data_IF_702650008229
#
_entry.id   IF_702650008229
#
_cell.length_a   1.000
_cell.length_b   1.000
_cell.length_c   1.000
_cell.angle_alpha   90.00
_cell.angle_beta   90.00
_cell.angle_gamma   90.00
#
_symmetry.space_group_name_H-M   'P 1'
#
loop_
_entity.id
_entity.type
_entity.pdbx_description
1 polymer ?
#
# COMPACT_ATOMS: atom_id res chain seq x y z
N UNK A 1 25.29 -2.13 -19.46
CA UNK A 1 24.17 -1.67 -18.25
C UNK A 1 23.36 -0.69 -19.38
N UNK A 2 21.99 -0.93 -18.91
CA UNK A 2 20.75 -0.56 -19.40
C UNK A 2 20.50 0.92 -18.31
N UNK A 3 19.29 1.69 -18.74
CA UNK A 3 19.02 3.07 -18.35
C UNK A 3 17.34 2.65 -18.83
N UNK A 4 16.43 3.10 -17.68
CA UNK A 4 15.15 3.09 -17.78
C UNK A 4 14.59 4.20 -17.06
N UNK A 5 13.33 4.91 -17.67
CA UNK A 5 12.60 6.12 -16.79
C UNK A 5 11.53 5.81 -16.84
N UNK A 6 10.56 6.32 -16.57
CA UNK A 6 9.66 6.47 -16.00
C UNK A 6 9.09 6.68 -14.53
N UNK A 7 7.70 6.05 -14.49
CA UNK A 7 7.19 6.43 -13.14
C UNK A 7 6.98 4.97 -12.12
N UNK A 8 7.56 5.50 -10.81
CA UNK A 8 7.41 4.15 -9.77
C UNK A 8 6.61 4.69 -8.79
N UNK A 9 6.32 3.89 -8.00
CA UNK A 9 5.95 3.50 -6.84
C UNK A 9 7.05 3.08 -5.45
N UNK A 10 7.31 3.65 -4.69
CA UNK A 10 8.49 3.42 -3.42
C UNK A 10 7.82 2.31 -2.34
N UNK A 11 8.59 1.47 -2.46
CA UNK A 11 8.89 0.18 -1.53
C UNK A 11 9.58 0.44 -0.41
N UNK A 12 9.65 0.68 1.03
CA UNK A 12 10.90 0.97 1.89
C UNK A 12 10.33 -0.85 2.59
N UNK A 13 11.41 -1.90 2.26
CA UNK A 13 10.90 -3.03 2.83
C UNK A 13 11.03 -2.82 4.14
N UNK A 14 12.83 -2.53 4.44
CA UNK A 14 12.76 -2.98 6.42
C UNK A 14 14.24 -1.85 6.34
N UNK A 15 14.29 -1.02 7.84
CA UNK A 15 16.04 -0.50 7.94
C UNK A 15 16.86 -1.30 7.78
N UNK A 16 17.02 -2.53 8.59
CA UNK A 16 18.09 -3.40 7.98
C UNK A 16 18.57 -4.08 6.97
N UNK A 17 17.94 -3.75 5.80
CA UNK A 17 18.46 -4.35 4.21
C UNK A 17 18.29 -2.72 3.39
N UNK A 18 19.42 -1.58 2.87
CA UNK A 18 20.06 -0.65 3.01
C UNK A 18 19.63 -0.79 1.22
N UNK A 19 18.40 -1.21 0.58
CA UNK A 19 17.79 -0.78 -0.63
C UNK A 19 16.15 -0.30 -0.41
N UNK A 20 15.84 0.01 -1.52
CA UNK A 20 14.22 0.77 -1.64
C UNK A 20 14.21 -0.74 -3.29
N UNK A 21 12.57 -0.77 -2.92
CA UNK A 21 11.91 -1.53 -4.07
C UNK A 21 11.02 -0.32 -4.82
N UNK A 22 11.42 -0.39 -6.25
CA UNK A 22 10.37 0.53 -6.74
C UNK A 22 9.50 -0.52 -7.92
N UNK A 23 8.35 -0.48 -7.83
CA UNK A 23 7.33 -1.31 -8.36
C UNK A 23 7.13 -0.19 -9.88
N UNK A 24 7.35 -0.33 -11.38
CA UNK A 24 7.20 -0.03 -12.01
C UNK A 24 5.30 0.58 -12.33
N UNK A 25 5.01 1.88 -13.15
CA UNK A 25 3.32 2.06 -12.81
C UNK A 25 2.90 1.21 -14.29
N UNK A 26 3.53 1.42 -15.11
CA UNK A 26 3.52 0.90 -16.48
C UNK A 26 3.57 -0.03 -17.01
N UNK A 27 4.59 -0.78 -16.18
CA UNK A 27 5.03 -2.80 -16.37
C UNK A 27 4.49 -3.10 -15.34
N UNK A 28 4.64 -4.50 -14.89
CA UNK A 28 4.63 -5.38 -14.02
C UNK A 28 6.02 -5.40 -13.49
N UNK A 29 6.72 -4.50 -13.39
CA UNK A 29 8.46 -4.95 -12.75
C UNK A 29 8.77 -4.51 -11.88
N UNK A 30 9.48 -5.26 -10.47
CA UNK A 30 10.26 -4.61 -9.14
C UNK A 30 11.55 -4.23 -10.09
N UNK A 31 12.01 -3.29 -9.41
CA UNK A 31 13.19 -2.68 -9.59
C UNK A 31 13.61 -2.61 -7.84
N UNK A 32 14.86 -3.46 -7.39
CA UNK A 32 15.97 -3.50 -6.15
C UNK A 32 16.69 -2.24 -6.83
N UNK A 33 17.15 -0.94 -5.81
CA UNK A 33 17.72 0.01 -5.70
C UNK A 33 18.38 0.02 -4.68
N UNK A 34 19.71 0.90 -4.41
CA UNK A 34 20.33 1.07 -3.78
C UNK A 34 19.85 2.39 -3.05
N UNK A 35 19.78 2.57 -1.38
CA UNK A 35 18.93 3.53 -0.41
C UNK A 35 20.33 4.39 -0.47
N UNK A 36 21.82 4.03 -0.59
CA UNK A 36 22.81 5.12 -0.21
C UNK A 36 23.71 5.12 -1.67
N UNK A 37 24.47 5.54 -1.69
CA UNK A 37 25.80 5.88 -2.08
C UNK A 37 25.93 6.66 -3.62
N UNK A 38 24.72 7.80 -3.10
CA UNK A 38 24.46 9.01 -4.69
C UNK A 38 25.22 10.11 -4.47
N UNK A 39 26.17 10.54 -5.01
CA UNK A 39 26.50 11.92 -4.69
C UNK A 39 25.62 13.39 -5.13
N UNK A 40 24.87 12.85 -5.90
CA UNK A 40 23.93 14.05 -5.98
C UNK A 40 22.21 14.25 -5.77
N UNK A 41 21.83 12.90 -5.28
CA UNK A 41 20.53 12.34 -5.45
C UNK A 41 20.63 12.01 -4.26
N UNK A 42 21.27 11.89 -3.07
CA UNK A 42 21.30 11.27 -1.84
C UNK A 42 19.82 12.02 -0.93
N UNK A 43 20.43 13.28 -0.94
CA UNK A 43 19.16 13.61 -0.06
C UNK A 43 17.65 13.55 -0.70
N UNK A 44 17.37 13.60 -1.75
CA UNK A 44 15.88 13.38 -2.30
C UNK A 44 15.63 12.21 -1.80
N UNK A 45 16.33 10.87 -2.18
CA UNK A 45 16.50 9.34 -1.71
C UNK A 45 16.15 9.35 -0.42
N UNK A 46 17.16 9.68 0.66
CA UNK A 46 16.74 9.40 1.77
C UNK A 46 15.52 10.32 2.76
N UNK A 47 14.62 11.12 2.23
CA UNK A 47 13.34 11.86 2.22
C UNK A 47 12.00 10.83 1.45
N UNK A 48 12.18 9.61 0.36
CA UNK A 48 11.37 9.00 0.37
C UNK A 48 10.66 7.91 1.26
N UNK A 49 9.51 7.62 1.23
CA UNK A 49 8.75 6.94 2.23
C UNK A 49 7.62 5.82 0.90
N UNK A 50 7.57 4.51 1.98
CA UNK A 50 6.48 3.38 1.13
C UNK A 50 5.53 4.50 0.46
N UNK A 51 4.70 4.52 -0.21
CA UNK A 51 3.80 4.57 -1.15
C UNK A 51 3.58 6.36 -1.65
N UNK A 52 5.26 6.81 -1.75
CA UNK A 52 5.56 7.67 -2.46
C UNK A 52 5.92 7.12 -4.10
N UNK A 53 4.79 8.01 -4.85
CA UNK A 53 5.21 8.38 -5.97
C UNK A 53 6.21 9.13 -7.11
N UNK A 54 6.93 8.18 -7.35
CA UNK A 54 8.17 9.48 -8.48
C UNK A 54 8.31 9.28 -9.55
N UNK A 55 8.70 10.18 -10.55
CA UNK A 55 9.61 9.59 -11.73
C UNK A 55 10.90 9.89 -11.55
N UNK A 56 11.70 8.85 -12.34
CA UNK A 56 12.87 8.40 -11.94
C UNK A 56 13.71 7.69 -13.28
N UNK A 57 15.08 7.63 -13.39
CA UNK A 57 15.37 6.76 -14.46
C UNK A 57 16.26 5.74 -13.19
N UNK A 58 16.32 4.78 -13.69
CA UNK A 58 16.82 3.93 -13.20
C UNK A 58 18.53 2.81 -13.80
N UNK A 59 19.51 2.93 -13.50
CA UNK A 59 20.38 2.16 -14.37
C UNK A 59 20.69 1.40 -13.59
N UNK A 60 21.17 0.21 -14.48
CA UNK A 60 21.80 -1.53 -13.39
C UNK A 60 22.17 -2.25 -15.26
N UNK A 61 23.02 -3.58 -14.38
CA UNK A 61 22.91 -4.76 -15.57
C UNK A 61 21.71 -5.63 -15.96
N UNK A 62 20.74 -5.68 -16.57
CA UNK A 62 19.57 -6.56 -16.26
C UNK A 62 20.07 -7.96 -16.90
N UNK A 63 21.41 -8.30 -16.56
CA UNK A 63 21.88 -10.23 -16.66
C UNK A 63 22.13 -10.32 -15.82
N UNK A 64 22.72 -9.59 -14.25
CA UNK A 64 23.04 -9.56 -13.15
C UNK A 64 22.41 -9.12 -12.43
N UNK A 65 21.65 -10.73 -11.42
CA UNK A 65 20.51 -10.43 -10.52
C UNK A 65 20.92 -10.48 -9.27
N UNK A 66 22.28 -10.18 -9.39
CA UNK A 66 23.10 -10.03 -7.56
C UNK A 66 23.61 -8.68 -7.36
N UNK A 67 23.53 -7.86 -9.13
CA UNK A 67 23.32 -6.55 -8.73
C UNK A 67 22.27 -5.26 -8.59
N UNK A 68 22.14 -4.96 -7.38
CA UNK A 68 20.64 -3.88 -7.19
C UNK A 68 21.51 -2.48 -7.96
N UNK A 69 20.39 -2.17 -8.87
CA UNK A 69 19.98 -1.10 -9.63
C UNK A 69 20.11 0.26 -8.82
N UNK A 70 20.69 1.17 -10.15
CA UNK A 70 21.07 2.38 -9.19
C UNK A 70 20.01 3.26 -10.00
N UNK A 71 19.15 4.68 -9.03
CA UNK A 71 19.04 5.64 -9.72
C UNK A 71 19.83 6.67 -9.86
N UNK A 72 19.47 7.30 -11.11
CA UNK A 72 20.65 8.21 -11.94
C UNK A 72 19.64 9.91 -11.65
N UNK A 73 18.53 9.73 -11.83
CA UNK A 73 17.16 10.91 -11.60
C UNK A 73 16.31 10.45 -10.92
N UNK A 74 15.83 11.17 -10.21
CA UNK A 74 14.42 11.26 -8.97
C UNK A 74 13.99 12.74 -9.06
N UNK A 75 12.74 12.71 -9.43
CA UNK A 75 11.66 13.93 -8.85
C UNK A 75 10.47 13.62 -7.87
N UNK A 76 10.28 13.56 -7.43
CA UNK A 76 8.47 13.01 -6.23
C UNK A 76 7.63 13.79 -6.75
N UNK A 77 6.79 13.11 -7.27
CA UNK A 77 5.31 13.65 -7.60
C UNK A 77 3.83 13.77 -7.22
N UNK A 78 3.75 12.56 -6.40
CA UNK A 78 2.87 12.46 -5.23
C UNK A 78 3.10 11.34 -4.28
N UNK A 79 2.34 11.03 -3.40
CA UNK A 79 2.19 10.34 -2.18
C UNK A 79 1.05 9.26 -1.98
N UNK A 80 0.67 8.34 -1.39
CA UNK A 80 -0.35 7.51 -0.87
C UNK A 80 0.35 7.60 0.44
N UNK A 81 -0.06 8.07 2.09
CA UNK A 81 0.62 7.89 3.01
C UNK A 81 0.05 5.87 3.32
N UNK A 82 0.72 5.44 3.55
CA UNK A 82 0.44 3.50 3.82
C UNK A 82 0.96 3.42 5.27
N UNK A 83 -0.27 2.84 5.91
CA UNK A 83 -0.18 2.62 7.17
C UNK A 83 -0.31 1.42 7.35
N UNK A 84 0.21 0.55 8.37
CA UNK A 84 0.33 -1.12 8.32
C UNK A 84 -0.18 -1.42 10.00
N UNK A 85 -1.15 -2.57 9.79
CA UNK A 85 -1.56 -3.14 11.44
C UNK A 85 -1.36 -5.19 11.23
N UNK A 86 -0.71 -5.52 12.16
CA UNK A 86 -0.68 -6.96 11.78
C UNK A 86 -0.96 -7.28 13.03
N UNK A 87 -1.41 -8.65 13.54
CA UNK A 87 -1.84 -9.66 14.65
C UNK A 87 -3.51 -8.29 15.30
N UNK A 88 -4.17 -7.95 14.44
CA UNK A 88 -5.45 -8.04 14.17
C UNK A 88 -6.39 -7.67 13.67
N UNK A 89 -7.87 -7.96 14.73
CA UNK A 89 -9.12 -8.26 14.26
C UNK A 89 -9.07 -7.23 12.42
N UNK A 90 -9.64 -8.35 11.71
CA UNK A 90 -10.19 -7.57 10.77
C UNK A 90 -11.54 -6.32 11.20
N UNK A 91 -11.55 -5.08 10.13
CA UNK A 91 -12.73 -4.60 10.08
C UNK A 91 -14.04 -5.52 9.68
N UNK A 92 -15.67 -5.18 10.34
CA UNK A 92 -16.16 -5.67 9.83
C UNK A 92 -17.32 -6.02 8.48
N UNK A 93 -17.00 -4.22 8.06
CA UNK A 93 -16.91 -4.50 6.56
C UNK A 93 -16.29 -5.66 5.60
N UNK A 94 -14.93 -6.01 5.99
CA UNK A 94 -14.35 -7.08 4.81
C UNK A 94 -14.91 -8.45 4.65
N UNK A 95 -15.51 -8.71 5.90
CA UNK A 95 -16.45 -10.12 6.12
C UNK A 95 -17.65 -9.88 4.78
N UNK A 96 -18.41 -8.45 4.69
CA UNK A 96 -19.57 -8.31 3.71
C UNK A 96 -18.53 -8.65 2.15
N UNK A 97 -17.21 -8.43 2.22
CA UNK A 97 -16.79 -8.26 0.73
C UNK A 97 -15.61 -10.23 0.36
N UNK A 98 -16.08 -10.89 1.51
CA UNK A 98 -15.25 -11.83 1.11
C UNK A 98 -16.27 -13.21 1.01
N UNK A 99 -16.28 -13.53 -0.12
CA UNK A 99 -17.10 -15.16 -0.16
C UNK A 99 -16.19 -16.54 -0.44
N UNK A 100 -16.74 -17.54 0.50
CA UNK A 100 -15.42 -18.88 0.33
C UNK A 100 -14.64 -19.56 -0.77
N UNK A 101 -13.92 -19.56 -1.21
CA UNK A 101 -13.13 -19.94 -2.41
C UNK A 101 -13.07 -18.40 -3.83
N UNK A 102 -13.01 -17.48 -3.07
CA UNK A 102 -12.44 -16.19 -3.89
C UNK A 102 -11.10 -16.43 -3.55
N UNK A 103 -10.29 -15.99 -4.88
CA UNK A 103 -9.13 -15.77 -5.53
C UNK A 103 -8.85 -14.68 -5.84
N UNK A 104 -9.85 -13.90 -6.30
CA UNK A 104 -9.00 -12.80 -6.96
C UNK A 104 -9.59 -11.73 -5.52
N UNK A 105 -8.69 -10.51 -5.44
CA UNK A 105 -9.45 -9.05 -4.99
C UNK A 105 -10.64 -8.97 -4.93
N UNK A 106 -11.83 -8.74 -3.69
CA UNK A 106 -12.90 -7.90 -3.64
C UNK A 106 -12.38 -6.73 -3.40
N UNK A 107 -13.46 -5.56 -3.34
CA UNK A 107 -13.73 -4.41 -2.72
C UNK A 107 -15.16 -3.97 -2.64
N UNK A 108 -15.46 -3.42 -1.56
CA UNK A 108 -16.74 -3.03 -0.92
C UNK A 108 -16.75 -1.10 -0.92
N UNK A 109 -17.76 -0.07 -1.21
CA UNK A 109 -17.60 1.05 -1.20
C UNK A 109 -17.55 1.79 0.37
N UNK A 110 -16.66 2.64 1.00
CA UNK A 110 -17.12 3.13 2.54
C UNK A 110 -18.11 4.43 2.07
N UNK A 111 -19.10 4.63 3.00
CA UNK A 111 -19.77 5.54 2.64
C UNK A 111 -19.54 6.62 3.52
N UNK A 112 -19.50 7.52 3.19
CA UNK A 112 -19.79 9.13 4.62
C UNK A 112 -21.16 8.82 4.96
N UNK A 113 -21.51 7.97 5.95
CA UNK A 113 -23.32 7.83 6.69
C UNK A 113 -23.00 9.16 7.63
N UNK A 114 -22.46 10.20 8.18
CA UNK A 114 -22.71 11.09 8.78
C UNK A 114 -23.59 12.39 7.62
N UNK A 115 -23.14 12.09 6.61
CA UNK A 115 -23.61 12.98 5.52
C UNK A 115 -24.96 12.48 4.97
N UNK A 116 -25.46 10.83 5.49
CA UNK A 116 -26.35 10.53 4.39
C UNK A 116 -27.88 10.81 5.21
N UNK A 117 -28.38 12.16 4.38
CA UNK A 117 -30.03 12.33 4.53
C UNK A 117 -30.76 11.62 5.48
N UNK A 118 -31.17 12.43 6.37
CA UNK A 118 -31.96 11.64 7.45
C UNK A 118 -33.48 11.12 7.00
N UNK A 119 -33.81 9.60 7.22
CA UNK A 119 -34.84 9.22 5.54
C UNK A 119 -35.81 9.94 5.76
N UNK A 120 -36.33 9.96 5.00
CA UNK A 120 -38.10 9.77 4.53
C UNK A 120 -38.45 9.61 3.17
N UNK A 121 -37.23 9.72 2.33
CA UNK A 121 -37.28 9.51 0.98
C UNK A 121 -36.84 8.29 0.48
N UNK A 122 -37.35 7.24 -0.12
CA UNK A 122 -37.04 5.98 -0.08
C UNK A 122 -35.96 5.68 -1.61
N UNK A 123 -35.55 6.83 -2.29
CA UNK A 123 -35.07 6.99 -3.30
C UNK A 123 -33.39 7.74 -3.00
N UNK A 124 -33.54 7.83 -1.23
CA UNK A 124 -31.80 8.10 -0.66
C UNK A 124 -31.24 7.77 -1.67
N UNK A 125 -30.29 8.14 -2.51
CA UNK A 125 -28.97 7.95 -2.82
C UNK A 125 -27.79 7.61 -1.66
N UNK A 126 -27.50 6.15 -1.84
CA UNK A 126 -25.93 6.09 -0.75
C UNK A 126 -25.25 7.32 -0.80
N UNK A 127 -25.00 7.47 0.62
CA UNK A 127 -23.94 8.85 1.06
C UNK A 127 -22.62 8.30 0.23
N UNK A 128 -22.24 9.55 0.10
CA UNK A 128 -21.00 9.78 -1.09
C UNK A 128 -20.14 9.26 -0.92
N UNK A 129 -19.26 8.20 -1.62
CA UNK A 129 -18.11 7.15 -1.10
C UNK A 129 -16.81 7.99 -1.11
N UNK A 130 -16.32 7.46 -0.40
CA UNK A 130 -15.13 8.52 0.32
C UNK A 130 -13.87 7.64 0.76
N UNK A 131 -13.97 6.14 -0.04
CA UNK A 131 -13.28 5.35 -0.19
C UNK A 131 -14.03 3.43 0.21
N UNK A 132 -12.88 2.96 -0.68
CA UNK A 132 -13.30 1.55 -0.25
C UNK A 132 -12.42 0.66 0.69
N UNK A 133 -13.32 -0.39 0.93
CA UNK A 133 -12.19 -1.89 1.82
C UNK A 133 -12.41 -2.64 0.31
N UNK A 134 -11.11 -2.98 0.63
CA UNK A 134 -10.60 -4.37 -0.41
C UNK A 134 -9.94 -5.35 0.17
N UNK A 135 -10.62 -6.67 0.23
CA UNK A 135 -9.97 -8.38 0.58
C UNK A 135 -9.01 -8.61 -0.18
N UNK A 136 -8.00 -9.02 -0.15
CA UNK A 136 -6.48 -9.69 -0.78
C UNK A 136 -6.28 -11.27 0.08
N UNK A 137 -7.07 -12.38 -1.57
CA UNK A 137 -6.85 -13.72 -0.99
C UNK A 137 -5.30 -13.56 -0.73
N UNK A 138 -5.26 -14.68 0.20
CA UNK A 138 -3.66 -14.95 0.13
C UNK A 138 -3.09 -16.09 -0.80
N UNK A 139 -4.16 -16.98 -1.01
CA UNK A 139 -3.47 -18.09 -1.86
C UNK A 139 -2.87 -17.75 -3.20
N UNK A 140 -3.03 -16.28 -3.31
CA UNK A 140 -2.57 -16.15 -5.12
C UNK A 140 -0.82 -14.92 -4.57
N UNK A 141 -0.64 -15.29 -3.43
CA UNK A 141 0.67 -14.29 -2.42
C UNK A 141 1.78 -14.73 -2.18
N UNK A 142 3.20 -14.56 -2.68
CA UNK A 142 4.10 -15.27 -2.33
C UNK A 142 4.16 -15.75 -0.65
N UNK A 143 4.46 -16.72 -0.67
CA UNK A 143 4.06 -17.35 0.73
C UNK A 143 3.02 -17.15 1.72
N UNK A 144 2.03 -16.77 1.38
CA UNK A 144 0.41 -16.26 1.65
C UNK A 144 0.61 -15.25 2.45
N UNK A 145 1.50 -14.49 2.04
CA UNK A 145 1.49 -13.38 3.26
C UNK A 145 1.55 -12.18 2.29
N UNK A 146 0.49 -11.18 3.33
CA UNK A 146 -0.49 -10.17 2.61
C UNK A 146 1.22 -8.95 3.09
N UNK A 147 0.60 -8.49 4.15
CA UNK A 147 1.74 -6.97 4.92
C UNK A 147 3.15 -7.34 3.86
N UNK A 148 3.90 -8.49 4.10
CA UNK A 148 5.12 -8.83 3.55
C UNK A 148 5.33 -8.09 2.24
N UNK A 149 4.06 -9.15 1.09
CA UNK A 149 3.74 -8.83 -0.02
C UNK A 149 3.79 -7.17 -0.76
N UNK A 150 3.11 -6.50 0.20
CA UNK A 150 3.19 -4.96 0.18
C UNK A 150 4.39 -4.43 0.42
N UNK A 151 4.69 -4.86 1.39
CA UNK A 151 6.20 -4.33 1.59
C UNK A 151 7.48 -4.11 0.72
N UNK A 152 7.10 -5.39 0.18
CA UNK A 152 8.25 -6.00 -0.40
C UNK A 152 7.57 -5.24 -2.33
N UNK A 153 6.91 -4.89 -2.25
CA UNK A 153 5.96 -4.54 -3.39
C UNK A 153 6.12 -5.39 -4.55
N UNK A 154 6.30 -6.23 -4.32
CA UNK A 154 5.46 -7.44 -4.91
C UNK A 154 3.98 -7.70 -5.49
N UNK A 155 3.08 -6.71 -4.44
CA UNK A 155 1.59 -6.69 -4.76
C UNK A 155 1.55 -5.62 -5.55
N UNK A 156 1.30 -5.86 -7.20
CA UNK A 156 1.30 -4.36 -7.84
C UNK A 156 -0.21 -3.65 -7.25
N UNK A 157 -0.14 -2.35 -6.28
CA UNK A 157 -1.26 -1.70 -6.10
C UNK A 157 -1.43 -0.48 -7.09
N UNK A 158 -0.40 -0.18 -7.83
CA UNK A 158 -0.70 0.60 -8.74
C UNK A 158 -2.16 1.26 -9.18
N UNK A 159 -2.72 0.47 -9.53
CA UNK A 159 -3.67 0.65 -10.20
C UNK A 159 -5.64 1.33 -9.65
N UNK A 160 -5.36 0.18 -7.91
CA UNK A 160 -6.33 0.55 -6.96
C UNK A 160 -5.96 1.76 -6.15
N UNK A 161 -4.89 2.20 -6.65
CA UNK A 161 -4.39 3.33 -5.60
C UNK A 161 -4.37 4.36 -6.40
N UNK A 162 -4.39 4.73 -7.52
CA UNK A 162 -4.44 5.73 -8.69
C UNK A 162 -6.36 5.83 -8.86
N UNK A 163 -7.12 5.23 -9.31
CA UNK A 163 -8.58 4.85 -9.19
C UNK A 163 -8.76 4.22 -7.88
N UNK A 164 -9.25 4.66 -6.76
CA UNK A 164 -10.20 3.62 -5.66
C UNK A 164 -12.05 3.23 -6.33
N UNK A 165 -11.54 2.03 -6.01
CA UNK A 165 -12.67 1.34 -6.57
C UNK A 165 -14.02 2.25 -6.21
N UNK A 166 -14.82 2.59 -6.64
CA UNK A 166 -16.35 3.01 -6.73
C UNK A 166 -16.24 4.22 -6.17
N UNK A 167 -14.82 4.88 -6.26
CA UNK A 167 -14.95 6.62 -6.23
C UNK A 167 -14.36 7.31 -7.57
N UNK A 168 -13.77 6.42 -8.28
CA UNK A 168 -12.92 7.16 -9.51
C UNK A 168 -11.28 7.94 -9.23
N UNK A 169 -11.52 8.46 -7.94
CA UNK A 169 -10.72 9.01 -7.54
C UNK A 169 -9.47 8.37 -7.11
N UNK A 170 -8.10 8.85 -7.15
CA UNK A 170 -6.82 8.76 -6.26
C UNK A 170 -6.73 8.23 -4.43
N UNK A 171 -6.44 7.43 -4.34
CA UNK A 171 -6.20 7.26 -3.15
C UNK A 171 -5.22 8.36 -2.08
N UNK A 172 -5.73 8.79 -1.06
CA UNK A 172 -4.73 9.52 -0.47
C UNK A 172 -3.93 9.18 0.80
N UNK A 173 -4.63 7.90 1.33
CA UNK A 173 -4.18 6.89 2.52
C UNK A 173 -4.22 5.74 2.39
N UNK A 174 -3.98 4.79 2.76
CA UNK A 174 -4.17 3.11 3.03
C UNK A 174 -3.71 2.65 4.21
N UNK A 175 -4.89 1.37 4.50
CA UNK A 175 -4.34 1.08 5.82
C UNK A 175 -4.41 -0.31 5.27
N UNK A 176 -3.02 -0.98 5.69
CA UNK A 176 -3.51 -2.29 5.52
C UNK A 176 -3.30 -2.82 6.93
N UNK A 177 -4.64 -4.04 6.96
CA UNK A 177 -4.76 -5.09 8.02
C UNK A 177 -4.29 -6.28 7.87
N UNK A 178 -3.90 -7.14 8.81
CA UNK A 178 -3.36 -8.40 8.60
C UNK A 178 -3.41 -9.00 9.76
N UNK A 179 -4.55 -10.21 10.26
CA UNK A 179 -4.90 -10.93 11.23
C UNK A 179 -3.49 -11.29 11.95
N UNK A 180 -2.63 -11.68 10.90
CA UNK A 180 -1.63 -12.49 10.90
C UNK A 180 -0.15 -11.49 11.40
N UNK A 181 0.86 -12.38 11.89
CA UNK A 181 2.37 -11.70 12.24
C UNK A 181 2.51 -11.72 10.88
N UNK A 182 3.72 -10.53 10.30
CA UNK A 182 4.75 -10.83 9.14
C UNK A 182 5.44 -12.19 8.93
N UNK A 183 5.96 -13.01 10.33
CA UNK A 183 6.31 -14.13 10.20
C UNK A 183 5.60 -15.08 10.61
N UNK A 184 4.41 -15.30 10.29
CA UNK A 184 3.51 -16.33 10.16
C UNK A 184 3.51 -16.91 9.59
N UNK A 185 3.84 -18.66 9.99
CA UNK A 185 4.38 -19.94 8.67
C UNK A 185 2.32 -20.36 8.35
N UNK A 186 1.50 -19.75 9.25
CA UNK A 186 0.21 -20.34 8.88
C UNK A 186 -0.66 -19.51 9.13
N UNK A 187 -1.86 -19.81 8.42
CA UNK A 187 -2.78 -18.32 7.90
C UNK A 187 -4.23 -18.94 9.07
N UNK A 188 -4.86 -18.32 9.74
CA UNK A 188 -6.59 -19.00 9.93
C UNK A 188 -7.55 -18.45 9.22
N UNK A 189 -6.92 -16.94 8.40
CA UNK A 189 -8.04 -15.94 8.09
C UNK A 189 -7.52 -16.33 6.50
N UNK A 190 -8.22 -16.08 5.64
CA UNK A 190 -7.35 -16.83 3.95
C UNK A 190 -7.09 -15.36 3.21
N UNK A 191 -7.60 -14.06 3.81
CA UNK A 191 -7.04 -12.60 3.16
C UNK A 191 -6.79 -11.96 4.14
N UNK A 192 -6.13 -10.42 3.81
CA UNK A 192 -5.86 -9.54 4.32
C UNK A 192 -6.89 -8.25 3.98
N UNK A 193 -6.68 -7.08 4.49
CA UNK A 193 -7.20 -6.12 4.36
C UNK A 193 -6.72 -4.69 3.80
N UNK A 194 -6.76 -4.18 2.74
CA UNK A 194 -6.98 -2.85 2.61
C UNK A 194 -7.97 -1.96 2.54
N UNK A 195 -7.95 -1.38 3.40
CA UNK A 195 -8.83 0.51 3.37
C UNK A 195 -8.25 1.64 2.98
N UNK A 196 -8.82 1.86 1.98
CA UNK A 196 -8.29 3.11 0.93
C UNK A 196 -9.23 4.16 0.62
N UNK A 197 -8.72 5.56 0.79
CA UNK A 197 -9.58 6.60 1.12
C UNK A 197 -9.28 7.98 0.13
N UNK A 198 -9.94 8.61 -0.45
CA UNK A 198 -9.63 9.36 -0.79
C UNK A 198 -9.73 11.08 -0.15
N UNK A 199 -10.33 10.94 0.87
CA UNK A 199 -10.15 12.55 1.33
C UNK A 199 -9.51 11.92 3.07
N UNK A 200 -8.50 12.48 3.33
CA UNK A 200 -7.16 12.35 4.55
C UNK A 200 -7.97 13.28 6.30
N UNK A 201 -9.25 14.08 5.25
CA UNK A 201 -10.35 14.14 6.47
C UNK A 201 -11.61 13.81 7.17
N UNK A 202 -12.12 12.85 6.55
CA UNK A 202 -13.24 12.08 6.61
C UNK A 202 -12.93 11.33 7.77
N UNK A 203 -14.43 11.75 8.51
CA UNK A 203 -14.16 11.02 9.77
C UNK A 203 -14.43 9.34 10.19
N UNK A 204 -14.83 8.91 9.05
CA UNK A 204 -14.96 7.19 8.99
C UNK A 204 -13.10 6.80 8.45
N UNK A 205 -12.52 7.83 8.13
CA UNK A 205 -10.88 7.38 7.76
C UNK A 205 -10.02 7.10 9.22
N UNK A 206 -10.84 8.64 10.03
CA UNK A 206 -10.28 8.68 11.42
C UNK A 206 -10.58 7.48 12.33
N UNK A 207 -11.60 7.39 12.07
CA UNK A 207 -12.72 6.52 13.06
C UNK A 207 -11.25 5.50 13.25
N UNK A 208 -11.39 4.55 11.80
CA UNK A 208 -10.79 3.29 11.38
C UNK A 208 -8.96 3.64 12.25
N UNK A 209 -8.40 5.01 11.77
CA UNK A 209 -7.26 4.92 12.49
C UNK A 209 -7.03 5.11 13.98
N UNK A 210 -7.87 5.69 14.43
CA UNK A 210 -7.86 4.84 16.29
C UNK A 210 -8.45 3.90 16.26
N UNK A 211 -9.01 3.23 15.60
CA UNK A 211 -9.22 1.88 16.41
C UNK A 211 -8.42 1.26 16.07
N UNK A 212 -7.51 1.16 14.98
CA UNK A 212 -6.18 0.42 15.04
C UNK A 212 -5.39 1.21 16.09
N UNK A 213 -4.98 2.26 16.37
CA UNK A 213 -4.03 3.22 17.29
C UNK A 213 -2.55 3.44 15.54
N UNK A 214 -3.38 3.69 14.63
CA UNK A 214 -2.53 4.37 13.73
C UNK A 214 -2.39 6.07 13.84
N UNK A 215 -1.62 6.61 13.46
CA UNK A 215 -1.32 8.22 13.41
C UNK A 215 -2.50 8.88 12.92
N UNK A 216 -3.56 9.51 13.77
CA UNK A 216 -4.98 10.25 12.86
C UNK A 216 -4.44 11.70 11.96
N UNK A 217 -3.23 12.31 11.94
CA UNK A 217 -2.79 13.29 11.95
C UNK A 217 -1.91 12.85 10.17
N UNK A 218 -3.07 13.34 9.25
CA UNK A 218 -2.24 12.73 7.86
C UNK A 218 -1.11 13.07 7.55
N UNK A 219 -0.22 13.88 8.42
CA UNK A 219 0.76 14.60 8.20
C UNK A 219 1.98 13.48 9.05
N UNK A 220 1.61 13.34 9.76
CA UNK A 220 2.61 12.48 10.57
C UNK A 220 3.65 11.64 10.07
N UNK A 221 4.65 11.50 10.83
CA UNK A 221 5.88 10.71 10.51
C UNK A 221 6.22 9.53 10.89
N UNK A 222 5.20 9.15 11.77
CA UNK A 222 5.16 8.03 12.71
C UNK A 222 5.08 6.72 11.41
N UNK A 223 6.06 5.95 11.31
CA UNK A 223 6.38 4.36 10.69
C UNK A 223 5.45 3.80 11.21
N UNK A 224 4.64 3.22 11.16
CA UNK A 224 3.66 1.82 10.97
C UNK A 224 3.44 0.26 11.21
N UNK A 225 5.12 0.40 9.93
CA UNK A 225 5.47 -0.92 9.44
C UNK A 225 6.03 -1.69 10.77
N UNK A 226 5.00 -3.04 10.55
CA UNK A 226 6.04 -4.01 11.46
C UNK A 226 7.55 -4.40 11.05
N UNK A 227 7.97 -4.64 12.33
CA UNK A 227 9.59 -5.40 12.02
C UNK A 227 9.40 -6.67 11.82
N UNK A 228 10.14 -6.74 10.83
CA UNK A 228 10.47 -8.05 10.44
C UNK A 228 11.48 -8.16 9.32
N UNK A 229 12.00 -9.40 8.94
CA UNK A 229 13.37 -9.78 7.88
C UNK A 229 12.68 -10.44 6.78
N UNK A 230 11.99 -9.73 5.46
CA UNK A 230 12.04 -10.79 4.12
C UNK A 230 12.63 -11.85 3.56
N UNK A 231 13.39 -11.21 4.52
CA UNK A 231 15.09 -12.03 3.44
C UNK A 231 15.32 -13.24 4.53
N UNK A 232 14.95 -13.59 5.80
CA UNK A 232 15.24 -14.30 6.59
C UNK A 232 17.53 -14.26 6.63
N UNK A 233 18.18 -13.40 6.61
CA UNK A 233 19.21 -13.14 6.82
C UNK A 233 19.99 -13.51 8.58
#
# INVERSE_FOLDING_TARGET
MVERSGRFRVYRVVPSVPHLNLQAVDEPRLYTVYESGYETIQQSVDTLRTGDLIEATVSGNPADDEEAWRLTAIDRIDSVRMDFVVDATLPAVADTCWEPGQSEPQCVQLLDQENAPSSSDLDAESGDPIGACCVQPRETLPNDAFIPNILTGTLPLESVLQSVPGTDDPAVTALFIDPARPDASNHEIPFGVAMLFTDSTAELRKRFYQQYDCPVDPTSDIDTRPSFDPYAV
#
